data_IF_180037111556
#
_entry.id   IF_180037111556
#
_cell.length_a   1.000
_cell.length_b   1.000
_cell.length_c   1.000
_cell.angle_alpha   90.00
_cell.angle_beta   90.00
_cell.angle_gamma   90.00
#
_symmetry.space_group_name_H-M   'P 1'
#
loop_
_entity.id
_entity.type
_entity.pdbx_description
1 polymer ?
#
# COMPACT_ATOMS: atom_id res chain seq x y z
N UNK A 1 11.19 -3.98 -7.70
CA UNK A 1 11.37 -5.38 -7.57
C UNK A 1 10.30 -5.72 -6.25
N UNK A 2 9.39 -6.54 -6.77
CA UNK A 2 8.40 -7.09 -5.50
C UNK A 2 9.20 -8.11 -4.84
N UNK A 3 8.61 -8.26 -3.81
CA UNK A 3 8.78 -9.34 -2.43
C UNK A 3 7.76 -10.09 -2.58
N UNK A 4 7.91 -11.54 -2.43
CA UNK A 4 6.73 -12.33 -2.00
C UNK A 4 7.43 -13.29 -0.60
N UNK A 5 6.19 -13.18 -0.06
CA UNK A 5 6.43 -13.61 1.82
C UNK A 5 5.68 -14.90 1.81
N UNK A 6 5.69 -15.94 1.93
CA UNK A 6 5.55 -17.07 1.98
C UNK A 6 5.17 -17.33 3.67
N UNK A 7 4.26 -17.19 4.34
CA UNK A 7 3.99 -17.55 5.48
C UNK A 7 3.04 -18.58 5.72
N UNK A 8 3.63 -20.06 6.14
CA UNK A 8 2.93 -21.35 6.03
C UNK A 8 3.17 -21.31 7.23
N UNK A 9 1.80 -21.73 8.11
CA UNK A 9 1.69 -22.84 8.88
C UNK A 9 2.11 -23.96 8.69
N UNK A 10 3.39 -24.37 10.02
CA UNK A 10 3.84 -25.21 10.72
C UNK A 10 2.93 -25.55 11.68
N UNK A 11 1.59 -25.63 12.56
CA UNK A 11 0.84 -26.22 13.37
C UNK A 11 0.74 -27.44 13.06
N UNK A 12 0.39 -28.27 14.40
CA UNK A 12 0.48 -29.75 14.05
C UNK A 12 -0.75 -30.19 13.96
N UNK A 13 -2.09 -29.30 13.37
CA UNK A 13 -2.83 -29.12 12.70
C UNK A 13 -2.84 -29.60 11.33
N UNK A 14 -1.89 -29.00 10.80
CA UNK A 14 -1.89 -29.07 9.59
C UNK A 14 -1.29 -30.80 9.30
N UNK A 15 -1.24 -31.63 9.78
CA UNK A 15 -0.94 -32.68 9.63
C UNK A 15 -2.37 -33.32 9.35
N UNK A 16 -3.32 -32.73 9.02
CA UNK A 16 -4.55 -33.94 8.76
C UNK A 16 -4.32 -34.46 6.85
N UNK A 17 -4.77 -35.71 6.68
CA UNK A 17 -5.16 -35.65 5.84
C UNK A 17 -6.01 -35.44 5.06
N UNK A 18 -6.20 -35.51 3.84
CA UNK A 18 -6.82 -35.09 2.82
C UNK A 18 -7.83 -36.30 1.67
N UNK A 19 -8.43 -36.08 0.81
CA UNK A 19 -9.08 -37.77 0.02
C UNK A 19 -7.73 -37.49 -1.00
N UNK A 20 -6.63 -36.81 -1.31
CA UNK A 20 -5.36 -37.14 -1.82
C UNK A 20 -4.52 -37.90 -1.22
N UNK A 21 -4.62 -37.85 0.01
CA UNK A 21 -3.67 -39.31 0.95
C UNK A 21 -3.07 -38.40 1.35
N UNK A 22 -2.32 -36.80 0.91
CA UNK A 22 -1.19 -36.26 1.43
C UNK A 22 -1.81 -34.86 2.51
N UNK A 23 -0.61 -34.53 3.76
CA UNK A 23 -1.02 -33.65 4.74
C UNK A 23 -1.58 -32.37 4.03
N UNK A 24 -2.30 -31.11 4.46
CA UNK A 24 -2.51 -30.43 4.25
C UNK A 24 -0.79 -29.40 3.93
N UNK A 25 -0.14 -29.68 4.65
CA UNK A 25 1.56 -29.46 5.21
C UNK A 25 2.29 -29.51 3.38
N UNK A 26 1.78 -30.42 2.82
CA UNK A 26 2.97 -30.94 1.63
C UNK A 26 1.61 -30.53 0.52
N UNK A 27 0.50 -30.11 0.71
CA UNK A 27 -0.58 -29.28 -0.31
C UNK A 27 0.29 -27.70 -0.26
N UNK A 28 0.30 -27.10 1.06
CA UNK A 28 1.01 -26.39 0.88
C UNK A 28 2.68 -26.25 0.52
N UNK A 29 3.66 -26.71 0.23
CA UNK A 29 4.19 -27.15 -0.11
C UNK A 29 4.32 -27.27 -1.31
N UNK A 30 3.55 -27.81 -1.89
CA UNK A 30 3.05 -27.90 -3.43
C UNK A 30 2.48 -26.80 -4.18
N UNK A 31 1.61 -25.73 -3.46
CA UNK A 31 1.21 -25.03 -3.62
C UNK A 31 1.83 -24.15 -4.16
N UNK A 32 3.15 -23.62 -2.85
CA UNK A 32 4.23 -22.69 -3.14
C UNK A 32 4.97 -22.86 -4.47
N UNK A 33 5.59 -24.32 -4.42
CA UNK A 33 6.32 -24.30 -5.70
C UNK A 33 5.45 -24.27 -7.41
N UNK A 34 3.93 -24.67 -7.51
CA UNK A 34 3.27 -24.38 -8.50
C UNK A 34 3.49 -23.02 -8.42
N UNK A 35 3.28 -22.21 -7.57
CA UNK A 35 2.87 -20.24 -7.55
C UNK A 35 4.30 -19.99 -8.22
N UNK A 36 5.41 -20.51 -8.13
CA UNK A 36 6.82 -19.93 -8.30
C UNK A 36 6.90 -20.25 -9.87
N UNK A 37 6.21 -22.03 -10.15
CA UNK A 37 6.39 -22.26 -12.01
C UNK A 37 5.67 -20.87 -12.49
N UNK A 38 4.06 -20.66 -11.87
CA UNK A 38 3.27 -19.69 -12.44
C UNK A 38 3.76 -18.20 -12.43
N UNK A 39 4.58 -17.58 -11.47
CA UNK A 39 5.34 -16.44 -11.50
C UNK A 39 6.39 -16.72 -12.24
N UNK A 40 7.12 -17.69 -12.97
CA UNK A 40 8.56 -17.34 -13.56
C UNK A 40 7.92 -17.14 -15.04
N UNK A 41 6.72 -17.75 -15.37
CA UNK A 41 6.62 -17.54 -16.76
C UNK A 41 6.28 -15.92 -16.94
N UNK A 42 6.14 -15.01 -16.72
CA UNK A 42 6.16 -13.45 -16.62
C UNK A 42 7.61 -12.87 -16.19
N UNK A 43 8.14 -12.66 -17.75
CA UNK A 43 9.58 -11.58 -17.14
C UNK A 43 9.96 -10.61 -16.39
N UNK A 44 9.20 -10.40 -15.67
CA UNK A 44 9.11 -9.34 -14.74
C UNK A 44 9.94 -10.02 -13.15
N UNK A 45 9.56 -11.66 -12.75
CA UNK A 45 9.84 -11.98 -12.33
C UNK A 45 11.13 -12.51 -11.25
N UNK A 46 12.10 -12.21 -12.77
CA UNK A 46 13.33 -11.90 -12.65
C UNK A 46 14.32 -11.36 -11.78
N UNK A 47 13.39 -10.54 -10.82
CA UNK A 47 13.66 -9.63 -9.88
C UNK A 47 13.25 -9.37 -8.75
N UNK A 48 12.19 -10.87 -8.45
CA UNK A 48 11.70 -11.20 -7.09
C UNK A 48 12.46 -11.65 -6.26
N UNK A 49 11.69 -11.33 -5.08
CA UNK A 49 12.85 -12.03 -3.94
C UNK A 49 11.36 -12.95 -3.22
N UNK A 50 11.67 -13.88 -3.13
CA UNK A 50 11.25 -14.90 -2.65
C UNK A 50 11.46 -14.84 -0.69
N UNK A 51 10.62 -14.87 0.26
CA UNK A 51 11.00 -14.95 1.62
C UNK A 51 10.03 -15.97 2.46
N UNK A 52 10.21 -16.69 3.47
CA UNK A 52 9.55 -17.73 4.15
C UNK A 52 9.43 -18.00 4.94
N UNK A 53 8.65 -17.69 6.43
CA UNK A 53 8.28 -17.43 7.98
C UNK A 53 7.23 -18.34 7.95
N UNK A 54 7.51 -19.17 8.98
CA UNK A 54 6.66 -19.97 10.10
C UNK A 54 6.41 -19.40 11.32
N UNK A 55 5.44 -20.25 12.07
CA UNK A 55 4.95 -20.27 12.97
C UNK A 55 5.79 -20.94 14.37
N UNK A 56 6.93 -20.55 13.69
CA UNK A 56 7.91 -21.16 15.33
C UNK A 56 7.93 -19.80 16.20
N UNK A 57 8.60 -19.99 16.86
CA UNK A 57 8.93 -18.52 18.32
C UNK A 57 9.98 -18.27 17.32
N UNK A 58 10.20 -17.13 18.19
CA UNK A 58 10.95 -16.07 17.26
C UNK A 58 12.82 -16.57 17.86
N UNK A 59 13.77 -16.46 17.78
CA UNK A 59 14.23 -16.19 16.41
C UNK A 59 13.92 -16.96 15.49
N UNK A 60 13.77 -18.19 15.50
CA UNK A 60 13.23 -19.37 14.15
C UNK A 60 12.19 -19.55 13.77
N UNK A 61 11.30 -18.79 13.45
CA UNK A 61 10.07 -18.27 12.42
C UNK A 61 10.34 -17.77 10.92
N UNK A 62 11.89 -17.38 11.31
CA UNK A 62 11.96 -16.95 9.92
C UNK A 62 13.06 -17.84 9.02
N UNK A 63 12.79 -18.60 8.03
CA UNK A 63 13.36 -19.59 7.39
C UNK A 63 14.64 -19.29 6.19
N UNK A 64 13.56 -18.07 5.43
CA UNK A 64 14.53 -17.03 4.63
C UNK A 64 14.10 -16.01 4.04
N UNK A 65 15.11 -14.84 4.21
CA UNK A 65 15.00 -13.39 4.54
C UNK A 65 16.00 -12.82 3.46
N UNK A 66 16.20 -11.90 4.42
CA UNK A 66 16.91 -10.72 3.43
C UNK A 66 18.14 -11.03 2.23
N UNK A 67 19.21 -11.78 2.47
CA UNK A 67 19.98 -12.35 2.15
C UNK A 67 19.90 -13.79 1.35
N UNK A 68 19.06 -14.80 1.69
CA UNK A 68 19.09 -15.48 1.24
C UNK A 68 18.50 -15.95 -0.17
N UNK A 69 18.89 -16.86 -0.70
CA UNK A 69 19.13 -17.10 -2.29
C UNK A 69 17.92 -18.30 -2.65
N UNK A 70 17.59 -18.20 -3.43
CA UNK A 70 16.51 -19.48 -4.14
C UNK A 70 17.17 -21.15 -3.89
N UNK A 71 18.03 -21.03 -3.67
CA UNK A 71 18.45 -22.57 -3.03
C UNK A 71 18.23 -23.01 -1.92
N UNK A 72 18.68 -21.66 -0.66
CA UNK A 72 18.37 -21.93 0.61
C UNK A 72 16.95 -22.08 0.87
N UNK A 73 15.85 -20.92 -0.07
CA UNK A 73 14.46 -21.21 0.00
C UNK A 73 13.85 -22.81 0.03
N UNK A 74 14.51 -22.99 -1.47
CA UNK A 74 13.88 -24.25 -2.13
C UNK A 74 14.23 -25.55 -0.68
N UNK A 75 15.30 -25.42 -0.05
CA UNK A 75 16.20 -26.48 0.61
C UNK A 75 14.97 -26.09 1.68
N UNK A 76 14.78 -25.03 2.60
CA UNK A 76 13.95 -24.94 3.68
C UNK A 76 12.65 -25.16 3.69
N UNK A 77 11.99 -25.01 2.47
CA UNK A 77 10.67 -25.09 1.96
C UNK A 77 10.50 -26.60 2.04
N UNK A 78 11.42 -27.19 1.48
CA UNK A 78 11.02 -28.76 1.45
C UNK A 78 11.30 -29.36 3.10
N UNK A 79 12.11 -29.09 4.20
CA UNK A 79 12.32 -29.63 5.14
C UNK A 79 11.49 -28.96 6.28
N UNK A 80 10.30 -28.39 6.17
CA UNK A 80 9.44 -27.99 7.21
C UNK A 80 8.66 -29.01 7.80
N UNK A 81 8.79 -28.89 8.96
CA UNK A 81 7.62 -30.02 10.05
C UNK A 81 6.70 -29.22 10.32
N UNK A 82 5.31 -30.12 9.98
CA UNK A 82 3.92 -29.42 10.60
C UNK A 82 3.93 -30.24 12.40
N UNK A 83 4.50 -28.93 13.25
CA UNK A 83 4.87 -29.41 14.65
C UNK A 83 4.68 -27.81 15.34
N UNK A 84 3.63 -27.97 16.62
CA UNK A 84 3.66 -26.90 17.64
C UNK A 84 2.45 -26.28 17.40
N UNK A 85 2.05 -25.07 17.77
CA UNK A 85 0.93 -24.23 17.90
C UNK A 85 0.60 -23.01 16.88
N UNK A 86 -0.88 -22.90 16.63
CA UNK A 86 -1.34 -21.85 15.66
C UNK A 86 -1.27 -20.53 16.07
N UNK A 87 0.13 -20.20 16.33
CA UNK A 87 0.38 -18.72 16.27
C UNK A 87 0.43 -17.61 15.54
N UNK A 88 -0.34 -17.47 14.96
CA UNK A 88 -0.74 -16.64 13.32
C UNK A 88 -0.64 -15.50 13.79
N UNK A 89 -0.95 -14.62 15.36
CA UNK A 89 -0.94 -13.26 15.56
C UNK A 89 0.62 -12.83 15.39
N UNK A 90 1.46 -13.61 16.14
CA UNK A 90 2.61 -14.01 16.16
C UNK A 90 3.90 -14.13 15.23
N UNK A 91 3.19 -14.94 14.20
CA UNK A 91 3.89 -15.08 12.78
C UNK A 91 4.07 -14.30 11.95
N UNK A 92 2.69 -13.45 11.88
CA UNK A 92 1.92 -12.09 10.76
C UNK A 92 3.07 -11.11 11.48
N UNK A 93 3.18 -10.76 12.85
CA UNK A 93 4.07 -9.97 13.57
C UNK A 93 5.27 -10.17 12.43
N UNK A 94 6.39 -11.17 12.68
CA UNK A 94 7.29 -10.81 12.56
C UNK A 94 7.60 -10.81 10.89
N UNK A 95 6.33 -11.25 10.23
CA UNK A 95 6.76 -11.16 8.75
C UNK A 95 6.89 -9.34 8.78
N UNK A 96 5.66 -9.09 9.35
CA UNK A 96 5.47 -7.54 8.77
C UNK A 96 6.91 -6.85 9.35
N UNK A 97 7.29 -7.41 10.31
CA UNK A 97 8.83 -6.47 11.20
C UNK A 97 10.08 -6.83 10.13
N UNK A 98 10.09 -7.96 9.37
CA UNK A 98 11.06 -8.74 8.84
C UNK A 98 10.91 -7.73 7.37
N UNK A 99 10.17 -7.34 6.63
CA UNK A 99 9.28 -6.17 5.70
C UNK A 99 10.02 -5.26 5.86
N UNK A 100 9.43 -4.64 7.10
CA UNK A 100 10.12 -3.30 7.62
C UNK A 100 11.33 -2.75 7.72
N UNK A 101 12.33 -3.76 7.98
CA UNK A 101 13.91 -3.76 8.51
C UNK A 101 13.95 -2.76 7.63
N UNK A 102 14.34 -2.88 6.27
CA UNK A 102 15.05 -1.50 5.82
C UNK A 102 14.64 -0.43 5.06
N UNK A 103 13.30 -0.53 5.23
CA UNK A 103 12.48 1.22 4.33
C UNK A 103 12.79 2.11 5.12
N UNK A 104 13.21 2.75 6.53
CA UNK A 104 13.76 3.58 7.03
C UNK A 104 14.99 3.97 6.48
N UNK A 105 16.35 2.85 6.33
CA UNK A 105 17.42 3.12 5.75
C UNK A 105 17.45 3.48 4.18
N UNK A 106 16.65 2.93 3.74
CA UNK A 106 16.20 2.97 2.45
C UNK A 106 15.23 4.45 1.73
N UNK A 107 15.23 5.27 2.71
CA UNK A 107 14.37 6.10 2.71
C UNK A 107 13.21 6.37 2.41
N UNK A 108 12.61 5.02 1.73
CA UNK A 108 11.07 4.83 1.78
C UNK A 108 10.10 5.36 2.82
N UNK A 109 10.25 5.26 3.69
CA UNK A 109 9.32 5.84 4.93
C UNK A 109 9.96 7.21 5.40
N UNK A 110 9.71 8.07 4.31
CA UNK A 110 10.08 9.52 5.08
C UNK A 110 9.10 10.64 6.05
N UNK A 111 9.18 10.32 6.61
CA UNK A 111 8.48 10.83 7.67
C UNK A 111 8.48 12.14 7.89
N UNK A 112 7.36 12.74 7.66
CA UNK A 112 7.39 14.51 7.65
C UNK A 112 7.63 14.91 6.34
N UNK A 113 7.81 14.27 5.57
CA UNK A 113 8.29 15.09 3.82
C UNK A 113 7.09 14.42 2.98
N UNK A 114 5.91 14.29 3.35
CA UNK A 114 4.77 13.74 2.46
C UNK A 114 5.01 12.18 2.40
N UNK A 115 4.14 11.64 1.58
CA UNK A 115 4.39 10.20 0.97
C UNK A 115 4.44 10.04 -0.31
N UNK A 116 5.59 9.39 -0.97
CA UNK A 116 5.78 9.43 -2.48
C UNK A 116 5.00 8.21 -2.68
N UNK A 117 4.47 7.80 -3.86
CA UNK A 117 3.49 6.61 -4.23
C UNK A 117 4.92 6.32 -4.93
N UNK A 118 5.62 6.94 -5.72
CA UNK A 118 6.94 5.82 -6.49
C UNK A 118 7.87 5.61 -6.06
N UNK A 119 8.29 5.95 -4.39
CA UNK A 119 8.88 4.85 -3.50
C UNK A 119 8.24 3.74 -3.01
N UNK A 120 8.86 2.67 -3.34
CA UNK A 120 7.98 1.42 -3.84
C UNK A 120 8.93 0.24 -3.07
N UNK A 121 8.55 -0.40 -2.07
CA UNK A 121 8.95 -2.15 -1.83
C UNK A 121 7.91 -2.97 -1.70
N UNK A 122 7.05 -2.93 -2.75
CA UNK A 122 6.02 -3.64 -3.12
C UNK A 122 5.83 -5.23 -2.59
N UNK A 123 5.72 -5.65 -1.35
CA UNK A 123 5.20 -6.97 -0.66
C UNK A 123 3.77 -7.25 -0.86
N UNK A 124 4.02 -8.72 -0.78
CA UNK A 124 3.35 -9.69 -0.88
C UNK A 124 3.00 -10.44 -0.07
N UNK A 125 2.01 -10.77 1.06
CA UNK A 125 2.60 -12.14 2.24
C UNK A 125 1.00 -13.32 1.99
N UNK A 126 1.48 -14.39 1.26
CA UNK A 126 0.54 -15.60 1.16
C UNK A 126 0.79 -16.11 2.15
N UNK A 127 -0.24 -15.78 3.23
CA UNK A 127 -0.40 -17.11 4.48
C UNK A 127 -1.19 -18.78 3.77
N UNK A 128 -0.83 -19.68 3.94
CA UNK A 128 -1.43 -20.99 3.90
C UNK A 128 -1.62 -21.55 5.35
N UNK A 129 -2.83 -21.61 5.40
CA UNK A 129 -3.14 -21.97 6.72
C UNK A 129 -4.59 -23.17 6.41
N UNK A 130 -4.57 -23.91 7.50
CA UNK A 130 -6.25 -24.52 7.55
C UNK A 130 -7.47 -24.02 8.39
N UNK A 131 -6.71 -22.57 8.58
CA UNK A 131 -8.04 -21.61 9.11
C UNK A 131 -8.70 -21.77 10.64
N UNK A 132 -8.15 -22.94 10.68
CA UNK A 132 -8.93 -23.60 12.64
C UNK A 132 -8.89 -22.52 13.44
N UNK A 133 -9.07 -23.23 14.75
CA UNK A 133 -8.66 -22.41 15.72
C UNK A 133 -7.35 -22.13 16.22
N UNK A 134 -7.10 -21.06 16.40
CA UNK A 134 -6.02 -20.34 16.86
C UNK A 134 -5.33 -21.04 17.99
N UNK A 135 -4.66 -21.53 18.16
CA UNK A 135 -3.90 -21.84 19.59
C UNK A 135 -2.63 -21.01 20.23
N UNK A 136 -2.57 -20.81 21.52
CA UNK A 136 -1.77 -20.14 22.05
C UNK A 136 -1.29 -21.18 23.38
N UNK A 137 -0.07 -20.96 23.98
CA UNK A 137 0.24 -21.73 25.36
C UNK A 137 -0.87 -21.32 26.59
N UNK A 138 -1.68 -20.19 26.39
CA UNK A 138 -2.95 -20.08 27.90
C UNK A 138 -3.89 -20.62 27.25
N UNK A 139 -4.61 -20.92 26.00
CA UNK A 139 -5.60 -21.73 25.09
C UNK A 139 -6.06 -21.01 23.91
N UNK A 140 -7.21 -21.01 23.46
CA UNK A 140 -7.37 -21.03 21.96
C UNK A 140 -8.62 -19.85 22.42
N UNK A 141 -7.70 -18.76 21.31
CA UNK A 141 -8.74 -17.26 21.64
C UNK A 141 -9.52 -17.41 20.04
N UNK A 142 -10.48 -16.85 20.35
CA UNK A 142 -11.35 -16.55 19.45
C UNK A 142 -11.39 -15.25 18.23
N UNK A 143 -10.43 -14.54 18.90
CA UNK A 143 -10.01 -13.65 17.92
C UNK A 143 -8.36 -13.55 17.97
N UNK A 144 -8.02 -12.61 16.20
CA UNK A 144 -6.90 -12.52 16.28
C UNK A 144 -5.93 -11.00 16.15
N UNK A 145 -5.09 -11.44 17.23
CA UNK A 145 -4.75 -10.04 18.37
C UNK A 145 -3.39 -10.09 17.61
N UNK A 146 -2.35 -9.33 17.38
CA UNK A 146 -1.22 -8.78 16.66
C UNK A 146 -0.66 -8.05 17.99
N UNK A 147 0.37 -8.89 18.78
CA UNK A 147 0.93 -8.21 19.33
C UNK A 147 1.89 -7.30 19.44
N UNK A 148 1.48 -6.08 20.30
CA UNK A 148 1.53 -4.69 19.78
C UNK A 148 3.02 -3.95 19.98
N UNK A 149 3.86 -4.98 21.02
CA UNK A 149 4.82 -4.68 21.42
C UNK A 149 5.86 -4.99 20.32
N UNK A 150 6.48 -3.85 19.39
CA UNK A 150 7.62 -4.02 18.56
C UNK A 150 9.10 -3.82 19.21
N UNK A 151 9.82 -5.00 18.63
CA UNK A 151 11.51 -4.44 19.19
C UNK A 151 12.01 -3.39 17.74
N UNK A 152 11.27 -2.99 16.62
CA UNK A 152 11.94 -2.17 16.06
C UNK A 152 11.46 -0.51 16.12
N UNK A 153 12.81 -0.16 16.37
CA UNK A 153 13.11 0.92 16.05
C UNK A 153 12.33 2.22 15.16
N UNK A 154 11.09 2.86 15.60
CA UNK A 154 10.42 3.68 14.59
C UNK A 154 9.61 3.28 14.42
N UNK A 155 9.03 1.76 14.85
CA UNK A 155 7.86 1.13 15.04
C UNK A 155 6.50 2.37 15.87
N UNK A 156 7.03 3.33 16.31
CA UNK A 156 5.85 4.05 17.08
C UNK A 156 5.83 5.08 15.70
N UNK A 157 6.20 5.43 15.04
CA UNK A 157 5.80 6.06 13.65
C UNK A 157 4.76 5.57 12.59
N UNK A 158 4.14 4.95 13.15
CA UNK A 158 3.13 4.00 12.19
C UNK A 158 2.06 3.36 12.98
N UNK A 159 0.98 3.82 13.35
CA UNK A 159 0.16 2.84 13.74
C UNK A 159 -0.31 1.25 13.86
N UNK A 160 -0.32 0.77 12.63
CA UNK A 160 -0.16 -0.19 12.21
C UNK A 160 1.09 -0.84 11.86
N UNK A 161 0.99 -2.43 12.07
CA UNK A 161 2.38 -3.09 11.87
C UNK A 161 2.88 -3.25 10.02
N UNK A 162 1.77 -2.96 9.14
CA UNK A 162 1.87 -2.69 7.91
C UNK A 162 2.42 -1.67 6.63
N UNK A 163 2.38 -1.78 5.55
CA UNK A 163 2.83 -0.05 5.00
C UNK A 163 1.78 -0.32 3.96
N UNK A 164 1.60 0.53 3.58
CA UNK A 164 0.82 0.84 2.16
C UNK A 164 0.85 0.09 1.18
N UNK A 165 1.82 -0.11 0.50
CA UNK A 165 2.36 -1.19 -0.32
C UNK A 165 2.71 -2.60 0.09
N UNK A 166 1.76 -3.04 1.19
CA UNK A 166 2.31 -4.44 1.70
C UNK A 166 0.96 -5.06 1.50
N UNK A 167 0.18 -6.39 0.75
CA UNK A 167 -0.57 -6.61 0.40
C UNK A 167 -1.07 -8.19 1.54
N UNK A 168 -1.75 -8.57 2.14
CA UNK A 168 -2.13 -10.23 2.78
C UNK A 168 -3.05 -10.63 2.19
N UNK A 169 -2.98 -11.79 0.82
CA UNK A 169 -3.50 -12.50 1.07
C UNK A 169 -3.31 -14.07 1.41
N UNK A 170 -4.84 -14.61 2.12
CA UNK A 170 -4.63 -16.11 2.62
C UNK A 170 -5.39 -17.36 1.86
N UNK A 171 -4.70 -18.50 1.84
CA UNK A 171 -5.22 -19.42 1.45
C UNK A 171 -5.43 -20.15 2.04
N UNK A 172 -7.01 -20.31 2.83
CA UNK A 172 -7.43 -21.00 3.74
C UNK A 172 -7.30 -22.69 2.79
N UNK A 173 -6.81 -23.70 3.95
CA UNK A 173 -7.03 -25.09 3.07
C UNK A 173 -8.49 -26.02 3.79
N UNK A 174 -9.34 -25.74 3.08
CA UNK A 174 -11.09 -26.51 4.05
C UNK A 174 -10.83 -28.05 3.04
N UNK A 175 -9.87 -28.99 2.62
CA UNK A 175 -10.08 -29.77 1.59
C UNK A 175 -10.67 -31.32 2.37
N UNK A 176 -11.52 -31.82 1.88
CA UNK A 176 -12.21 -32.97 2.69
C UNK A 176 -11.60 -34.19 3.11
N UNK A 177 -11.35 -34.86 4.00
CA UNK A 177 -10.78 -35.98 4.26
C UNK A 177 -10.89 -37.54 3.23
N UNK A 178 -12.25 -36.80 3.00
CA UNK A 178 -13.24 -38.00 2.04
C UNK A 178 -13.56 -37.41 0.78
N UNK A 179 -13.64 -37.90 -0.16
CA UNK A 179 -14.18 -37.95 -1.81
C UNK A 179 -15.73 -37.17 -1.75
N UNK A 180 -16.02 -36.03 -1.51
CA UNK A 180 -17.76 -35.42 -1.66
C UNK A 180 -17.51 -35.22 -3.36
N UNK A 181 -19.03 -35.96 -3.58
CA UNK A 181 -19.24 -35.37 -5.12
C UNK A 181 -19.37 -34.40 -4.87
N UNK A 182 -18.63 -33.72 -6.30
CA UNK A 182 -18.87 -32.16 -6.81
C UNK A 182 -19.98 -31.47 -6.65
N UNK A 183 -20.47 -31.00 -5.92
CA UNK A 183 -21.08 -29.80 -6.21
C UNK A 183 -20.70 -28.56 -6.74
N UNK A 184 -20.63 -29.04 -8.23
CA UNK A 184 -19.33 -27.76 -9.04
C UNK A 184 -19.98 -26.43 -8.94
N UNK A 185 -19.56 -25.58 -8.08
CA UNK A 185 -19.86 -24.29 -8.22
C UNK A 185 -19.07 -23.82 -9.02
N UNK A 186 -19.69 -23.60 -10.29
CA UNK A 186 -18.88 -22.88 -11.88
C UNK A 186 -18.96 -21.16 -11.13
N UNK A 187 -17.77 -21.25 -10.40
CA UNK A 187 -17.44 -19.54 -10.33
C UNK A 187 -16.27 -18.80 -9.35
N UNK A 188 -16.18 -18.05 -9.23
CA UNK A 188 -14.99 -17.32 -8.92
C UNK A 188 -14.77 -18.26 -7.08
N UNK A 189 -13.38 -18.07 -6.87
CA UNK A 189 -13.48 -18.80 -5.35
C UNK A 189 -14.07 -17.84 -3.96
N UNK A 190 -14.45 -18.32 -3.11
CA UNK A 190 -15.52 -17.83 -2.00
C UNK A 190 -14.66 -16.97 -1.89
N UNK A 191 -14.51 -15.99 -0.66
CA UNK A 191 -13.79 -15.79 0.68
C UNK A 191 -13.72 -16.47 2.22
N UNK A 192 -13.17 -16.56 2.82
CA UNK A 192 -13.40 -17.33 3.68
C UNK A 192 -13.84 -16.60 5.45
N UNK A 193 -14.69 -17.62 6.10
CA UNK A 193 -14.78 -16.58 7.26
C UNK A 193 -13.76 -16.90 8.38
N UNK A 194 -12.48 -16.53 8.11
CA UNK A 194 -11.73 -16.56 9.25
C UNK A 194 -11.31 -15.47 10.15
N UNK A 195 -10.89 -15.47 11.46
CA UNK A 195 -9.67 -14.29 11.66
C UNK A 195 -8.86 -13.59 10.93
N UNK A 196 -8.23 -14.24 10.13
CA UNK A 196 -7.45 -13.76 8.77
C UNK A 196 -7.79 -13.04 8.20
N UNK A 197 -9.11 -13.05 7.71
CA UNK A 197 -10.05 -12.17 6.43
C UNK A 197 -10.29 -10.82 6.85
N UNK A 198 -10.31 -10.35 7.91
CA UNK A 198 -10.36 -8.86 8.67
C UNK A 198 -8.84 -8.50 8.53
N UNK A 199 -7.81 -9.14 8.09
CA UNK A 199 -6.51 -8.67 8.47
C UNK A 199 -6.27 -8.83 6.95
N UNK A 200 -6.42 -9.82 6.08
CA UNK A 200 -6.48 -9.66 4.55
C UNK A 200 -7.15 -8.14 3.95
N UNK A 201 -8.30 -7.98 4.26
CA UNK A 201 -8.98 -6.67 3.79
C UNK A 201 -8.67 -5.56 4.00
N UNK A 202 -8.26 -5.13 5.15
CA UNK A 202 -7.76 -4.34 6.24
C UNK A 202 -6.15 -3.93 5.15
N UNK A 203 -5.47 -4.90 4.82
CA UNK A 203 -4.51 -4.75 4.08
C UNK A 203 -4.30 -4.63 2.72
N UNK A 204 -5.60 -4.67 1.90
CA UNK A 204 -5.87 -4.82 0.61
C UNK A 204 -5.83 -5.79 -0.29
N UNK A 205 -5.93 -7.17 0.65
CA UNK A 205 -5.44 -8.17 -0.06
C UNK A 205 -7.62 -8.63 0.14
N UNK A 206 -6.93 -9.99 0.11
CA UNK A 206 -8.59 -11.01 -0.22
C UNK A 206 -7.92 -12.81 0.86
N UNK A 207 -9.13 -13.24 1.74
CA UNK A 207 -8.67 -14.47 1.82
C UNK A 207 -9.74 -15.79 0.69
N UNK A 208 -8.95 -16.61 0.96
CA UNK A 208 -9.58 -17.75 -0.20
C UNK A 208 -10.01 -18.84 0.42
N UNK A 209 -11.70 -19.20 0.10
CA UNK A 209 -11.73 -21.00 0.75
C UNK A 209 -11.31 -21.78 -0.07
N UNK A 210 -10.32 -22.62 0.52
CA UNK A 210 -10.13 -23.61 -1.00
C UNK A 210 -10.62 -25.15 -0.64
N UNK A 211 -11.58 -25.43 -1.20
CA UNK A 211 -12.01 -26.96 -0.83
C UNK A 211 -11.56 -28.07 -1.85
N UNK A 212 -11.13 -27.79 -2.54
CA UNK A 212 -10.48 -28.44 -4.01
C UNK A 212 -8.98 -28.23 -4.54
N UNK A 213 -8.98 -29.28 -5.19
CA UNK A 213 -7.13 -29.00 -5.54
C UNK A 213 -7.96 -27.79 -7.06
N UNK A 214 -8.40 -28.04 -7.79
CA UNK A 214 -8.61 -27.04 -8.70
C UNK A 214 -9.20 -25.45 -8.34
N UNK A 215 -9.90 -25.52 -7.41
CA UNK A 215 -9.71 -24.43 -6.86
C UNK A 215 -8.51 -23.44 -6.07
N UNK A 216 -7.57 -24.57 -5.73
CA UNK A 216 -6.56 -23.97 -5.24
C UNK A 216 -5.45 -23.23 -6.22
N UNK A 217 -5.66 -24.12 -7.83
CA UNK A 217 -4.90 -24.02 -8.63
C UNK A 217 -5.55 -22.70 -9.21
N UNK A 218 -6.76 -22.38 -9.22
CA UNK A 218 -7.32 -21.10 -9.91
C UNK A 218 -7.13 -20.10 -8.88
N UNK A 219 -7.03 -20.06 -7.57
CA UNK A 219 -6.46 -19.02 -6.61
C UNK A 219 -5.06 -18.66 -6.88
N UNK A 220 -3.90 -19.25 -7.07
CA UNK A 220 -2.52 -19.29 -7.59
C UNK A 220 -2.54 -18.64 -8.68
N UNK A 221 -3.39 -18.95 -9.78
CA UNK A 221 -3.54 -18.47 -11.09
C UNK A 221 -3.59 -16.90 -11.11
N UNK A 222 -4.75 -16.11 -10.38
CA UNK A 222 -5.44 -15.34 -9.75
C UNK A 222 -4.37 -14.43 -9.40
N UNK A 223 -3.63 -15.33 -8.15
CA UNK A 223 -2.91 -14.65 -7.06
C UNK A 223 -1.57 -13.72 -7.71
N UNK A 224 -1.08 -14.62 -8.94
CA UNK A 224 0.23 -14.26 -9.35
C UNK A 224 -0.09 -12.88 -10.40
N UNK A 225 -1.34 -12.79 -11.42
CA UNK A 225 -1.96 -11.79 -11.71
C UNK A 225 -2.28 -10.10 -10.56
N UNK A 226 -2.52 -10.72 -9.29
CA UNK A 226 -2.62 -9.59 -8.42
C UNK A 226 -1.43 -9.32 -7.73
N UNK A 227 -0.23 -9.28 -8.37
CA UNK A 227 1.19 -9.15 -7.70
C UNK A 227 1.80 -8.30 -8.72
N UNK A 228 0.65 -6.57 -8.33
CA UNK A 228 1.00 -5.86 -9.20
C UNK A 228 1.89 -4.74 -8.49
N UNK A 229 2.59 -3.47 -8.74
CA UNK A 229 3.09 -2.42 -7.97
C UNK A 229 2.12 -1.51 -8.08
N UNK A 230 2.01 -0.92 -6.24
CA UNK A 230 1.53 0.07 -6.72
C UNK A 230 1.07 0.51 -4.79
N UNK A 231 0.20 1.53 -4.33
CA UNK A 231 -0.02 1.76 -3.09
C UNK A 231 -1.74 1.87 -2.69
N UNK A 232 -1.64 1.68 -1.87
CA UNK A 232 -2.83 0.99 -1.10
C UNK A 232 -3.70 2.19 -0.15
N UNK A 233 -4.54 3.31 -0.99
CA UNK A 233 -4.97 4.14 0.31
C UNK A 233 -6.55 4.50 0.16
N UNK A 234 -7.14 4.84 1.28
CA UNK A 234 -8.62 4.53 1.55
C UNK A 234 -9.23 5.63 1.07
N UNK A 235 -9.94 5.73 0.07
CA UNK A 235 -11.19 6.76 -0.23
C UNK A 235 -12.27 7.02 0.21
N UNK A 236 -12.56 8.16 1.06
CA UNK A 236 -13.73 8.50 1.43
C UNK A 236 -14.54 9.50 1.07
N UNK A 237 -15.66 9.77 0.72
CA UNK A 237 -16.58 10.43 0.26
C UNK A 237 -16.60 11.45 1.39
N UNK A 238 -16.37 13.08 0.92
CA UNK A 238 -16.97 14.09 1.74
C UNK A 238 -17.96 15.00 0.97
N UNK A 239 -18.41 15.46 1.76
CA UNK A 239 -19.85 16.65 1.46
C UNK A 239 -21.06 15.65 0.79
N UNK A 240 -22.33 16.99 0.63
CA UNK A 240 -22.94 16.02 -0.58
C UNK A 240 -22.68 15.29 -1.41
N UNK A 241 -23.91 14.27 -1.99
CA UNK A 241 -23.90 13.17 -2.79
C UNK A 241 -24.20 14.18 -4.00
N UNK A 242 -23.56 13.74 -5.31
CA UNK A 242 -23.64 14.09 -6.56
C UNK A 242 -24.92 14.11 -6.73
N UNK A 243 -25.92 14.99 -7.56
CA UNK A 243 -26.92 15.01 -7.94
C UNK A 243 -26.70 13.92 -8.87
N UNK A 244 -28.14 13.62 -8.65
CA UNK A 244 -28.55 11.98 -9.90
C UNK A 244 -28.75 12.26 -11.26
N UNK A 245 -27.89 11.57 -11.53
CA UNK A 245 -27.75 11.83 -13.28
C UNK A 245 -28.53 10.46 -14.08
N UNK A 246 -29.45 11.55 -14.32
CA UNK A 246 -30.92 11.39 -15.26
C UNK A 246 -32.12 10.86 -14.74
N UNK A 247 -33.43 11.86 -15.18
CA UNK A 247 -34.55 11.48 -15.53
C UNK A 247 -35.09 10.50 -15.20
N UNK A 248 -35.74 9.62 -13.62
CA UNK A 248 -36.31 8.42 -13.59
C UNK A 248 -35.32 7.51 -13.27
N UNK A 249 -35.04 6.68 -11.92
CA UNK A 249 -35.67 5.80 -11.13
C UNK A 249 -35.49 6.19 -9.53
N UNK A 250 -36.59 6.51 -8.40
CA UNK A 250 -36.89 6.09 -7.41
C UNK A 250 -35.43 6.75 -6.61
N UNK A 251 -36.48 7.52 -5.46
CA UNK A 251 -35.39 7.95 -4.21
C UNK A 251 -35.35 6.91 -2.75
N UNK A 252 -33.78 6.07 -3.67
CA UNK A 252 -33.23 5.35 -2.55
C UNK A 252 -32.99 6.34 -1.89
N UNK A 253 -33.63 6.28 -0.59
CA UNK A 253 -33.01 7.02 1.29
C UNK A 253 -31.77 7.26 0.93
N UNK A 254 -31.61 8.55 0.72
CA UNK A 254 -30.06 9.01 0.68
C UNK A 254 -28.91 9.08 1.47
N UNK A 255 -29.35 8.04 2.52
CA UNK A 255 -28.81 8.51 4.12
C UNK A 255 -27.55 6.94 4.49
N UNK A 256 -27.82 5.73 3.82
CA UNK A 256 -27.37 4.65 3.81
C UNK A 256 -26.16 4.66 3.33
N UNK A 257 -24.55 4.69 3.71
CA UNK A 257 -23.48 4.33 3.27
C UNK A 257 -23.19 3.83 2.11
N UNK A 258 -22.86 4.17 1.49
CA UNK A 258 -22.51 3.06 -0.17
C UNK A 258 -21.30 2.80 0.11
N UNK A 259 -21.63 1.43 -1.26
CA UNK A 259 -19.94 0.68 -1.37
C UNK A 259 -18.86 1.60 -1.72
N UNK A 260 -19.53 2.49 -2.44
CA UNK A 260 -18.82 3.65 -3.09
C UNK A 260 -18.19 4.83 -2.21
N UNK A 261 -18.63 5.15 -1.19
CA UNK A 261 -18.55 6.27 -0.19
C UNK A 261 -17.16 6.07 0.56
N UNK A 262 -16.63 4.81 0.63
CA UNK A 262 -15.55 4.45 1.56
C UNK A 262 -14.84 2.75 1.03
N UNK A 263 -13.94 3.16 0.33
CA UNK A 263 -12.97 2.11 0.12
C UNK A 263 -11.65 1.70 -0.12
N UNK A 264 -11.03 1.28 0.20
CA UNK A 264 -9.27 0.95 0.22
C UNK A 264 -8.97 0.36 -1.24
N UNK A 265 -8.55 1.03 -1.88
CA UNK A 265 -8.29 0.32 -3.73
C UNK A 265 -6.33 0.92 -3.82
N UNK A 266 -5.75 -0.18 -4.49
CA UNK A 266 -4.64 -0.03 -5.15
C UNK A 266 -4.64 1.43 -6.17
N UNK A 267 -3.62 2.34 -5.53
CA UNK A 267 -2.94 2.65 -7.34
C UNK A 267 -1.86 2.20 -7.76
N UNK A 268 -2.20 1.90 -9.05
CA UNK A 268 -0.58 1.13 -10.03
C UNK A 268 0.16 2.32 -10.06
N UNK A 269 0.98 1.63 -9.37
CA UNK A 269 2.33 2.43 -10.11
C UNK A 269 3.52 1.61 -11.01
N UNK A 270 3.25 2.54 -12.12
CA UNK A 270 4.18 1.78 -12.91
C UNK A 270 5.50 2.00 -13.52
N UNK A 271 6.54 0.99 -13.52
CA UNK A 271 7.79 1.66 -13.45
C UNK A 271 7.91 2.58 -15.19
N UNK A 272 8.80 3.73 -15.14
CA UNK A 272 8.93 3.78 -16.10
C UNK A 272 9.74 2.96 -17.18
N UNK A 273 9.15 2.81 -18.58
CA UNK A 273 9.84 2.27 -19.52
C UNK A 273 11.44 2.71 -19.53
N UNK A 274 11.77 3.71 -19.71
CA UNK A 274 13.19 4.28 -20.04
C UNK A 274 14.23 3.55 -19.29
N UNK A 275 13.70 4.23 -18.27
CA UNK A 275 14.53 3.92 -16.36
C UNK A 275 14.42 2.52 -15.87
N UNK A 276 13.29 1.75 -15.97
CA UNK A 276 13.07 0.71 -15.41
C UNK A 276 12.83 0.79 -13.55
N UNK A 277 12.79 2.60 -13.42
CA UNK A 277 11.87 2.89 -11.87
C UNK A 277 10.94 3.74 -11.45
N UNK A 278 9.91 3.78 -10.99
CA UNK A 278 8.84 4.25 -10.95
C UNK A 278 9.18 5.97 -10.81
N UNK A 279 8.99 6.45 -11.50
CA UNK A 279 9.18 8.33 -11.19
C UNK A 279 8.02 8.88 -11.26
N UNK A 280 8.08 9.70 -9.86
CA UNK A 280 6.83 10.98 -9.84
C UNK A 280 7.32 12.14 -9.02
N UNK A 281 6.54 13.17 -9.00
CA UNK A 281 7.00 14.67 -8.93
C UNK A 281 6.28 15.08 -7.89
N UNK A 282 5.01 14.62 -7.42
CA UNK A 282 4.13 15.19 -6.65
C UNK A 282 3.49 14.28 -5.15
N UNK A 283 4.00 14.48 -3.91
CA UNK A 283 4.05 13.56 -2.69
C UNK A 283 2.55 13.48 -2.27
N UNK A 284 1.83 12.73 -1.73
CA UNK A 284 0.60 12.74 -1.22
C UNK A 284 0.94 13.52 0.19
N UNK A 285 -0.12 14.44 0.62
CA UNK A 285 0.09 15.05 2.09
C UNK A 285 0.34 14.32 3.02
N UNK A 286 0.84 14.98 4.22
CA UNK A 286 0.45 14.03 5.56
C UNK A 286 -0.39 14.67 5.76
N UNK A 287 -1.46 13.75 6.72
CA UNK A 287 -2.59 14.10 7.53
C UNK A 287 -2.49 14.99 8.88
N UNK A 288 -0.92 15.46 9.09
CA UNK A 288 -0.95 16.44 9.89
C UNK A 288 0.22 18.03 9.47
N UNK A 289 0.29 19.06 9.85
CA UNK A 289 0.60 19.91 9.39
C UNK A 289 2.37 19.90 10.44
N UNK A 290 3.55 19.70 9.52
CA UNK A 290 5.14 20.10 9.98
C UNK A 290 5.06 21.10 10.87
N UNK A 291 5.17 20.97 11.87
CA UNK A 291 5.84 22.43 12.70
C UNK A 291 7.14 22.19 13.16
N UNK A 292 7.99 22.93 12.74
CA UNK A 292 9.28 23.33 13.19
C UNK A 292 9.68 23.04 14.72
N UNK A 293 8.29 23.85 15.50
CA UNK A 293 8.54 23.83 17.14
C UNK A 293 7.95 22.20 17.38
N UNK A 294 7.67 21.50 16.73
CA UNK A 294 6.87 20.22 17.28
C UNK A 294 8.52 19.06 17.59
N UNK A 295 8.31 18.98 19.04
CA UNK A 295 9.68 17.97 19.40
C UNK A 295 9.97 16.54 18.61
N UNK A 296 8.85 16.06 18.42
CA UNK A 296 8.26 14.52 18.14
C UNK A 296 7.14 14.77 16.27
N UNK A 297 6.83 13.52 16.18
CA UNK A 297 6.00 13.78 14.72
C UNK A 297 5.03 12.72 14.88
N UNK A 298 3.91 13.13 14.61
CA UNK A 298 2.52 12.21 15.04
C UNK A 298 2.52 10.88 14.25
N UNK A 299 2.08 9.49 14.49
CA UNK A 299 1.96 8.53 14.03
C UNK A 299 1.09 8.43 12.33
N UNK A 300 1.66 8.03 12.06
CA UNK A 300 1.17 8.08 10.10
C UNK A 300 0.34 6.55 10.65
N UNK A 301 -1.43 6.62 9.71
CA UNK A 301 -2.02 5.43 9.37
C UNK A 301 -1.15 5.12 8.04
N UNK A 302 -1.06 3.62 7.98
CA UNK A 302 -0.57 3.13 6.78
C UNK A 302 -0.97 3.16 5.89
N UNK A 303 -2.15 3.10 5.56
CA UNK A 303 -3.09 3.58 4.64
C UNK A 303 -3.61 5.53 4.83
N UNK A 304 -3.34 6.26 3.84
CA UNK A 304 -3.40 7.79 3.46
C UNK A 304 -4.95 7.91 3.59
N UNK A 305 -6.00 8.61 4.10
CA UNK A 305 -7.12 8.37 3.90
C UNK A 305 -7.33 10.46 2.75
N UNK A 306 -7.77 9.42 1.70
CA UNK A 306 -7.76 10.57 0.97
C UNK A 306 -9.11 10.91 0.56
N UNK A 307 -9.89 12.11 1.37
CA UNK A 307 -10.99 12.57 0.70
C UNK A 307 -11.63 13.01 -0.55
N UNK A 308 -12.73 12.64 -0.98
CA UNK A 308 -13.04 13.04 -2.18
C UNK A 308 -14.51 14.05 -2.08
N UNK A 309 -14.22 15.20 -2.76
CA UNK A 309 -15.45 15.71 -3.12
C UNK A 309 -16.34 15.44 -4.03
N UNK A 310 -17.87 15.30 -4.02
CA UNK A 310 -18.50 14.84 -5.31
C UNK A 310 -18.96 16.42 -6.45
N UNK A 311 -18.07 17.22 -6.07
CA UNK A 311 -18.24 18.91 -6.75
C UNK A 311 -17.69 18.48 -8.06
N UNK A 312 -18.31 18.49 -9.71
CA UNK A 312 -17.51 18.96 -10.73
C UNK A 312 -17.01 19.86 -10.92
N UNK A 313 -15.81 19.76 -10.75
CA UNK A 313 -14.52 20.93 -11.80
C UNK A 313 -14.12 20.47 -12.64
N UNK A 314 -13.54 21.36 -13.71
CA UNK A 314 -13.32 21.27 -14.87
C UNK A 314 -11.39 21.26 -14.62
N UNK A 315 -10.82 20.35 -15.11
CA UNK A 315 -9.01 19.88 -14.73
C UNK A 315 -8.66 21.58 -15.68
N UNK A 316 -7.92 22.57 -14.91
CA UNK A 316 -6.86 23.48 -15.71
C UNK A 316 -5.95 22.77 -16.03
N UNK A 317 -5.36 22.86 -17.43
CA UNK A 317 -3.88 22.01 -17.87
C UNK A 317 -3.03 23.28 -18.24
N UNK A 318 -1.90 23.36 -18.19
CA UNK A 318 -1.00 24.49 -17.73
C UNK A 318 0.30 23.12 -18.78
N UNK A 319 0.87 24.08 -19.61
CA UNK A 319 1.61 23.34 -20.15
C UNK A 319 2.96 23.21 -19.46
N UNK A 320 3.81 22.03 -19.79
CA UNK A 320 5.42 21.54 -18.88
C UNK A 320 4.77 21.12 -17.87
N UNK A 321 4.11 21.60 -17.12
CA UNK A 321 4.14 21.30 -15.65
C UNK A 321 3.76 19.60 -15.27
N UNK A 322 4.43 19.38 -14.89
CA UNK A 322 4.54 17.65 -14.41
C UNK A 322 3.72 17.68 -13.27
N UNK A 323 2.37 16.00 -13.71
CA UNK A 323 1.70 15.68 -12.83
C UNK A 323 2.35 13.97 -13.00
N UNK A 324 1.49 13.39 -11.92
CA UNK A 324 1.52 12.19 -11.76
C UNK A 324 0.45 11.65 -12.04
N UNK A 325 0.27 10.86 -12.83
CA UNK A 325 -1.02 9.75 -13.15
C UNK A 325 -1.09 8.59 -12.55
N UNK A 326 -1.41 8.13 -11.91
CA UNK A 326 -2.17 6.57 -11.33
C UNK A 326 -3.11 5.69 -11.78
N UNK A 327 -3.41 4.93 -11.83
CA UNK A 327 -4.34 3.98 -12.38
C UNK A 327 -4.97 3.33 -11.02
N UNK A 328 -6.27 3.53 -10.64
CA UNK A 328 -7.26 3.26 -9.77
C UNK A 328 -7.25 1.91 -10.12
N UNK A 329 -7.18 0.34 -9.11
CA UNK A 329 -7.97 -0.76 -9.24
C UNK A 329 -9.49 -0.80 -9.18
N UNK A 330 -10.12 -1.49 -10.10
CA UNK A 330 -11.57 -1.39 -10.16
C UNK A 330 -12.17 -1.77 -8.72
N UNK A 331 -13.18 -0.86 -8.98
CA UNK A 331 -14.16 -0.87 -7.53
C UNK A 331 -15.37 -0.20 -7.39
N UNK A 332 -16.25 -0.20 -6.54
CA UNK A 332 -17.54 0.26 -6.54
C UNK A 332 -17.44 1.74 -7.05
N UNK A 333 -16.42 2.85 -6.25
CA UNK A 333 -15.90 4.14 -6.78
C UNK A 333 -15.82 4.21 -7.94
N UNK A 334 -14.84 3.28 -8.83
CA UNK A 334 -14.73 3.56 -10.16
C UNK A 334 -15.76 3.22 -10.97
N UNK A 335 -16.25 2.35 -10.51
CA UNK A 335 -17.74 1.98 -11.47
C UNK A 335 -18.79 3.09 -11.58
N UNK A 336 -18.83 3.81 -10.37
CA UNK A 336 -19.82 5.00 -10.14
C UNK A 336 -19.17 6.11 -10.50
N UNK A 337 -17.92 6.55 -10.70
CA UNK A 337 -17.25 7.66 -11.98
C UNK A 337 -18.06 7.09 -13.00
N UNK A 338 -17.54 6.02 -13.63
CA UNK A 338 -17.49 5.72 -14.90
C UNK A 338 -19.01 5.46 -15.64
N UNK A 339 -20.08 5.31 -14.68
CA UNK A 339 -21.32 5.17 -15.32
C UNK A 339 -21.90 6.51 -15.40
N UNK A 340 -20.91 7.33 -14.64
CA UNK A 340 -21.50 9.04 -14.90
C UNK A 340 -21.18 9.40 -16.83
N UNK A 341 -20.20 8.64 -17.21
CA UNK A 341 -20.08 8.73 -18.73
C UNK A 341 -19.85 10.74 -18.46
N UNK A 342 -19.29 10.84 -17.45
CA UNK A 342 -18.65 12.52 -17.97
C UNK A 342 -17.13 12.53 -17.76
N UNK A 343 -16.48 12.28 -18.61
CA UNK A 343 -14.82 12.15 -19.00
C UNK A 343 -14.15 13.96 -18.99
N UNK A 344 -15.12 14.27 -19.03
CA UNK A 344 -14.55 16.06 -18.98
C UNK A 344 -14.16 16.71 -17.46
N UNK A 345 -15.25 15.90 -16.67
CA UNK A 345 -15.15 16.35 -15.19
C UNK A 345 -14.37 15.41 -14.50
N UNK A 346 -14.00 16.43 -13.32
CA UNK A 346 -13.22 15.88 -11.98
C UNK A 346 -13.49 16.45 -10.80
N UNK A 347 -13.36 15.45 -10.12
CA UNK A 347 -13.23 15.19 -8.24
C UNK A 347 -12.16 15.76 -7.42
N UNK A 348 -12.36 16.54 -7.15
CA UNK A 348 -11.31 16.77 -6.33
C UNK A 348 -10.67 16.16 -4.91
N UNK A 349 -9.53 15.94 -4.57
CA UNK A 349 -9.20 14.96 -3.57
C UNK A 349 -8.27 15.74 -2.74
N UNK A 350 -8.57 15.70 -1.28
CA UNK A 350 -8.36 16.19 -0.04
C UNK A 350 -7.36 15.02 1.08
N UNK A 351 -6.74 15.64 1.35
CA UNK A 351 -6.31 14.75 2.86
C UNK A 351 -6.63 15.45 4.01
N UNK A 352 -7.09 14.86 5.12
CA UNK A 352 -7.52 15.82 6.50
C UNK A 352 -6.20 16.15 7.35
N UNK A 353 -6.20 17.53 7.78
CA UNK A 353 -5.34 18.33 8.60
C UNK A 353 -3.91 18.33 7.89
N UNK A 354 -3.92 18.40 6.71
CA UNK A 354 -2.79 18.69 5.79
C UNK A 354 -2.55 20.04 6.04
N UNK A 355 -3.38 21.16 6.31
CA UNK A 355 -3.14 22.67 6.16
C UNK A 355 -3.67 23.42 7.84
N UNK A 356 -3.05 24.35 7.67
CA UNK A 356 -3.22 24.99 9.11
C UNK A 356 -4.55 25.49 9.59
N UNK A 357 -5.26 26.29 8.04
CA UNK A 357 -6.28 27.32 8.24
C UNK A 357 -7.85 26.18 7.92
N UNK A 358 -7.73 24.87 7.05
CA UNK A 358 -8.93 23.96 7.22
C UNK A 358 -8.33 22.47 7.62
N UNK A 359 -9.94 22.24 8.41
CA UNK A 359 -9.81 20.61 8.79
C UNK A 359 -9.40 19.97 7.83
N UNK A 360 -10.54 19.98 6.66
CA UNK A 360 -10.53 18.92 5.48
C UNK A 360 -8.78 18.97 4.57
N UNK A 361 -8.37 20.31 4.86
CA UNK A 361 -7.24 20.65 4.15
C UNK A 361 -7.48 21.44 2.79
N UNK A 362 -6.32 21.66 1.45
CA UNK A 362 -6.68 22.08 0.36
C UNK A 362 -5.98 20.65 -0.94
N UNK A 363 -7.09 20.79 -1.72
CA UNK A 363 -7.20 19.98 -2.51
C UNK A 363 -5.74 19.48 -3.42
N UNK A 364 -4.99 18.70 -3.60
CA UNK A 364 -3.69 18.17 -3.78
C UNK A 364 -3.89 16.98 -5.33
N UNK A 365 -4.92 17.33 -5.80
CA UNK A 365 -5.24 16.36 -6.86
C UNK A 365 -6.68 16.13 -7.50
N UNK A 366 -6.95 15.16 -8.17
CA UNK A 366 -8.54 14.54 -8.68
C UNK A 366 -8.30 13.05 -9.31
N UNK A 367 -9.80 12.91 -9.08
CA UNK A 367 -10.24 11.58 -9.60
C UNK A 367 -10.70 11.96 -11.15
N UNK A 368 -9.94 11.33 -11.89
CA UNK A 368 -10.59 11.74 -13.52
C UNK A 368 -11.04 10.37 -14.48
N UNK A 369 -11.91 10.34 -14.67
CA UNK A 369 -12.14 8.64 -15.99
C UNK A 369 -11.15 9.48 -17.11
N UNK A 370 -11.03 8.17 -17.65
CA UNK A 370 -10.09 7.66 -18.65
C UNK A 370 -11.19 8.79 -20.37
N UNK A 371 -10.45 8.83 -20.83
CA UNK A 371 -11.39 9.67 -22.19
C UNK A 371 -12.42 8.27 -22.74
N UNK A 372 -11.62 7.11 -22.58
CA UNK A 372 -12.55 5.88 -23.35
C UNK A 372 -13.03 5.22 -21.97
N UNK A 373 -13.36 5.73 -21.13
CA UNK A 373 -14.01 5.52 -20.03
C UNK A 373 -13.53 3.72 -19.23
N UNK A 374 -12.32 3.59 -19.65
CA UNK A 374 -11.69 2.29 -19.30
C UNK A 374 -11.63 2.08 -18.03
N UNK A 375 -11.08 3.05 -17.40
CA UNK A 375 -10.09 2.82 -16.40
C UNK A 375 -10.66 4.18 -15.49
N UNK A 376 -10.33 4.75 -14.02
CA UNK A 376 -10.48 6.07 -13.22
C UNK A 376 -9.08 5.84 -13.00
N UNK A 377 -8.37 7.40 -12.98
CA UNK A 377 -7.57 7.82 -12.51
C UNK A 377 -7.50 8.74 -11.39
N UNK A 378 -5.96 8.82 -10.79
CA UNK A 378 -5.64 9.79 -9.79
C UNK A 378 -4.47 10.28 -10.41
N UNK A 379 -4.95 11.67 -10.74
CA UNK A 379 -3.95 13.03 -11.20
C UNK A 379 -3.31 13.50 -9.95
N UNK A 380 -2.05 13.27 -8.99
CA UNK A 380 -1.46 14.04 -7.99
C UNK A 380 -0.87 15.31 -8.80
N UNK A 381 -1.29 16.28 -8.44
CA UNK A 381 -1.05 17.85 -8.12
C UNK A 381 -0.27 17.79 -7.53
N UNK A 382 0.36 19.54 -7.64
CA UNK A 382 1.04 20.51 -6.76
C UNK A 382 -0.39 20.78 -5.32
N UNK A 383 0.37 20.91 -4.45
CA UNK A 383 -0.69 21.01 -2.92
C UNK A 383 -1.31 22.47 -3.56
N UNK A 384 -2.45 22.55 -3.28
CA UNK A 384 -3.20 23.64 -3.57
C UNK A 384 -3.50 24.15 -5.12
N UNK A 385 -3.36 23.06 -6.21
CA UNK A 385 -3.44 23.57 -7.30
C UNK A 385 -4.16 24.45 -7.81
N UNK A 386 -5.31 24.68 -7.90
CA UNK A 386 -6.57 25.66 -7.97
C UNK A 386 -5.79 27.02 -7.54
N UNK A 387 -5.57 27.39 -6.87
CA UNK A 387 -4.60 28.63 -6.83
C UNK A 387 -3.29 28.80 -7.45
N UNK A 388 -2.25 27.76 -7.45
CA UNK A 388 -1.15 27.74 -8.15
C UNK A 388 -1.32 27.98 -9.66
N UNK A 389 -2.55 27.45 -10.75
CA UNK A 389 -2.16 27.00 -11.21
C UNK A 389 -2.62 28.45 -12.72
N UNK A 390 -3.62 29.28 -11.84
CA UNK A 390 -3.77 30.71 -12.27
C UNK A 390 -2.99 31.47 -12.48
N UNK A 391 -1.98 31.30 -10.91
CA UNK A 391 -0.66 32.31 -11.19
C UNK A 391 0.33 31.87 -12.40
N UNK A 392 0.30 31.10 -12.34
CA UNK A 392 1.49 30.38 -13.35
C UNK A 392 1.19 30.80 -14.66
N UNK A 393 -0.30 30.14 -14.97
CA UNK A 393 -0.84 30.67 -16.32
C UNK A 393 -0.46 32.35 -16.76
N UNK A 394 -0.81 33.17 -15.80
CA UNK A 394 -0.56 34.88 -15.74
C UNK A 394 0.77 34.80 -16.05
N UNK A 395 1.75 33.99 -15.50
CA UNK A 395 3.14 34.55 -15.51
C UNK A 395 3.74 33.81 -16.40
N UNK A 396 3.24 32.87 -17.25
CA UNK A 396 3.53 32.65 -18.69
C UNK A 396 2.91 33.45 -19.60
N UNK A 397 1.67 33.62 -19.99
CA UNK A 397 0.86 34.36 -20.80
C UNK A 397 1.06 35.95 -20.83
N UNK A 398 0.92 36.42 -19.59
CA UNK A 398 1.06 38.01 -19.21
C UNK A 398 2.04 38.20 -19.38
N UNK A 399 3.12 37.97 -18.16
CA UNK A 399 4.39 38.39 -17.62
C UNK A 399 5.54 37.82 -18.12
N UNK A 400 5.86 36.56 -19.29
CA UNK A 400 6.62 36.19 -20.05
C UNK A 400 7.82 35.83 -19.12
N UNK A 401 7.40 35.05 -18.15
CA UNK A 401 8.91 35.12 -17.03
C UNK A 401 9.17 35.88 -16.12
N UNK A 402 8.70 37.15 -16.43
CA UNK A 402 8.76 38.41 -15.24
C UNK A 402 7.88 38.91 -14.38
N UNK A 403 7.92 38.02 -13.63
CA UNK A 403 6.84 38.47 -12.54
C UNK A 403 6.78 39.93 -12.05
N UNK A 404 5.68 40.40 -12.22
CA UNK A 404 5.12 42.01 -11.59
C UNK A 404 5.54 41.71 -9.76
N UNK A 405 5.06 42.69 -8.66
CA UNK A 405 5.20 42.91 -7.47
C UNK A 405 3.91 42.11 -6.90
N UNK A 406 2.76 42.54 -7.83
CA UNK A 406 1.58 41.96 -7.21
C UNK A 406 1.25 40.55 -7.07
N UNK A 407 1.93 39.82 -8.53
CA UNK A 407 1.74 38.38 -8.56
C UNK A 407 3.57 38.18 -7.75
N UNK A 408 3.99 38.82 -7.36
CA UNK A 408 5.29 37.87 -6.14
C UNK A 408 4.96 37.81 -4.60
N UNK A 409 3.87 39.18 -4.26
CA UNK A 409 3.38 39.21 -3.53
C UNK A 409 1.85 37.47 -3.21
N UNK A 410 1.34 37.97 -4.28
CA UNK A 410 0.32 36.16 -4.19
C UNK A 410 1.14 35.24 -4.70
N UNK A 411 2.00 34.66 -5.15
CA UNK A 411 3.12 33.86 -5.24
C UNK A 411 3.94 33.51 -4.06
N UNK A 412 3.82 34.59 -3.01
CA UNK A 412 4.75 34.38 -1.50
C UNK A 412 3.22 33.75 -0.34
N UNK A 413 2.42 34.46 -0.88
CA UNK A 413 1.29 34.11 -0.17
C UNK A 413 0.39 32.83 -0.25
N UNK A 414 0.61 32.35 -1.22
CA UNK A 414 0.65 30.47 -1.76
C UNK A 414 1.88 29.77 -1.15
N UNK A 415 2.80 29.89 -0.95
CA UNK A 415 4.27 29.80 -0.48
C UNK A 415 3.60 28.97 0.67
N UNK A 416 3.14 30.28 1.62
CA UNK A 416 3.33 30.12 3.22
C UNK A 416 2.17 29.11 3.32
N UNK A 417 1.29 29.03 2.54
CA UNK A 417 -0.44 28.39 2.62
C UNK A 417 0.42 26.61 2.60
N UNK A 418 1.19 26.51 1.77
CA UNK A 418 1.99 25.28 1.25
C UNK A 418 2.50 23.92 2.01
N UNK A 419 2.44 23.44 2.73
CA UNK A 419 3.58 22.06 3.83
C UNK A 419 4.88 22.64 2.96
N UNK A 420 5.96 22.51 4.28
CA UNK A 420 7.50 23.09 3.80
C UNK A 420 7.87 22.06 2.59
N UNK A 421 7.85 20.58 3.24
CA UNK A 421 8.28 20.29 2.14
C UNK A 421 7.75 19.62 0.46
N UNK A 422 6.47 20.30 0.35
CA UNK A 422 6.17 20.39 -1.31
C UNK A 422 7.07 21.56 -2.04
N UNK A 423 8.13 22.23 -1.09
CA UNK A 423 8.54 23.04 -1.72
C UNK A 423 10.36 22.72 -2.51
N UNK A 424 10.38 21.38 -2.39
CA UNK A 424 11.85 21.08 -2.76
C UNK A 424 10.98 20.37 -4.36
N UNK A 425 9.71 19.82 -4.63
CA UNK A 425 8.74 19.25 -5.77
C UNK A 425 8.81 20.73 -6.69
N UNK A 426 8.35 21.72 -5.87
CA UNK A 426 7.69 22.88 -6.63
C UNK A 426 9.04 23.58 -7.17
N UNK A 427 10.16 23.97 -6.81
CA UNK A 427 11.07 24.13 -7.35
C UNK A 427 11.59 23.24 -8.80
N UNK A 428 11.49 22.02 -8.52
CA UNK A 428 12.08 20.71 -9.31
C UNK A 428 11.14 21.20 -10.47
N UNK A 429 9.59 21.65 -10.36
CA UNK A 429 8.96 21.51 -11.53
C UNK A 429 9.32 23.10 -11.92
N UNK A 430 9.06 24.44 -11.34
CA UNK A 430 9.99 25.38 -12.06
C UNK A 430 10.86 25.74 -12.68
N UNK A 431 11.93 24.80 -12.03
CA UNK A 431 13.06 24.45 -12.95
C UNK A 431 12.74 23.94 -14.52
N UNK A 432 11.97 22.79 -14.39
CA UNK A 432 11.51 22.24 -15.71
C UNK A 432 10.60 22.92 -16.60
N UNK A 433 9.77 24.42 -15.78
CA UNK A 433 9.29 25.38 -17.09
C UNK A 433 9.82 26.18 -17.28
N UNK A 434 11.36 25.97 -17.13
CA UNK A 434 11.93 27.46 -17.51
C UNK A 434 12.09 28.55 -16.63
N UNK A 435 11.82 28.35 -14.86
CA UNK A 435 11.94 29.30 -13.89
C UNK A 435 12.25 29.52 -13.07
N UNK A 436 13.40 28.71 -13.12
CA UNK A 436 14.53 28.83 -11.99
C UNK A 436 14.52 29.31 -11.03
N UNK A 437 14.58 30.72 -11.37
CA UNK A 437 15.26 31.59 -10.14
C UNK A 437 13.90 32.58 -9.01
N UNK A 438 12.64 31.77 -9.22
CA UNK A 438 11.42 32.48 -8.26
C UNK A 438 11.70 31.67 -7.20
N UNK A 439 12.05 31.01 -6.86
CA UNK A 439 12.18 30.38 -5.45
C UNK A 439 13.86 30.46 -4.76
N UNK A 440 13.84 30.71 -3.63
CA UNK A 440 15.31 31.00 -2.91
C UNK A 440 16.01 29.54 -2.58
N UNK A 441 17.19 29.46 -2.47
CA UNK A 441 18.11 28.62 -2.16
C UNK A 441 18.06 27.77 -0.68
N UNK A 442 17.72 28.57 0.77
CA UNK A 442 17.94 28.59 1.42
C UNK A 442 16.89 28.07 2.07
N UNK A 443 15.96 27.06 2.21
CA UNK A 443 14.70 27.03 2.57
C UNK A 443 14.75 25.55 3.25
N UNK A 444 14.65 25.33 4.59
CA UNK A 444 14.71 24.36 5.06
C UNK A 444 13.59 23.07 5.22
N UNK A 445 13.63 21.67 5.31
CA UNK A 445 12.80 20.77 4.57
C UNK A 445 11.14 21.10 5.89
N UNK A 446 11.30 21.83 6.13
CA UNK A 446 10.01 22.02 7.62
C UNK A 446 9.94 21.29 8.74
N UNK A 447 11.17 20.37 9.26
CA UNK A 447 11.41 19.62 10.00
C UNK A 447 12.14 20.26 11.52
N UNK A 448 11.94 20.06 12.22
CA UNK A 448 12.76 20.27 13.90
C UNK A 448 14.14 19.52 13.76
N UNK A 449 14.72 20.29 14.39
CA UNK A 449 16.43 19.42 14.32
C UNK A 449 15.89 18.48 15.22
N UNK A 450 15.48 18.27 16.16
CA UNK A 450 15.18 17.34 16.63
C UNK A 450 14.58 16.06 16.44
N UNK A 451 13.32 16.08 15.38
CA UNK A 451 13.33 15.10 14.56
C UNK A 451 14.10 14.46 13.79
N UNK A 452 15.20 15.61 13.14
CA UNK A 452 15.81 14.97 11.83
C UNK A 452 16.77 14.29 12.56
N UNK A 453 16.95 14.33 14.12
CA UNK A 453 18.45 13.95 14.68
C UNK A 453 17.70 12.21 14.85
N UNK A 454 16.53 12.76 15.43
CA UNK A 454 15.73 11.51 15.68
C UNK A 454 15.80 10.43 14.95
N UNK A 455 14.75 10.62 13.65
CA UNK A 455 15.09 9.88 12.95
C UNK A 455 16.63 9.25 11.93
N UNK A 456 17.45 10.03 12.08
CA UNK A 456 18.65 9.65 11.79
C UNK A 456 19.36 8.35 12.79
N UNK A 457 19.27 8.78 14.07
CA UNK A 457 19.38 7.66 15.09
C UNK A 457 18.44 6.70 15.52
N UNK A 458 17.22 6.35 14.65
CA UNK A 458 16.52 5.31 14.38
C UNK A 458 16.99 4.43 12.96
N UNK A 459 17.36 5.38 11.86
CA UNK A 459 18.04 4.45 10.64
C UNK A 459 19.30 3.86 11.41
N UNK A 460 20.26 4.37 12.22
CA UNK A 460 21.28 3.85 12.46
C UNK A 460 21.37 2.40 13.28
N UNK A 461 20.32 2.47 14.29
CA UNK A 461 19.66 1.15 15.48
C UNK A 461 19.54 0.46 14.21
N UNK A 462 18.59 0.46 13.47
CA UNK A 462 18.01 -0.53 12.20
C UNK A 462 18.92 -0.94 11.93
N UNK A 463 20.20 -0.46 11.26
CA UNK A 463 21.05 -0.90 10.78
C UNK A 463 21.96 -2.21 11.50
N UNK A 464 22.32 -1.50 12.75
CA UNK A 464 22.69 -2.22 13.83
C UNK A 464 21.83 -3.69 13.70
N UNK A 465 20.76 -3.56 13.92
CA UNK A 465 19.84 -4.80 14.29
C UNK A 465 19.68 -5.50 12.75
N UNK A 466 19.99 -5.55 11.91
CA UNK A 466 19.76 -6.50 10.66
C UNK A 466 21.36 -6.83 10.44
N UNK A 467 23.03 -6.43 11.19
CA UNK A 467 23.82 -7.40 10.83
C UNK A 467 23.64 -8.52 11.87
N UNK A 468 23.02 -8.17 13.32
CA UNK A 468 22.69 -9.06 14.14
C UNK A 468 21.77 -10.36 13.82
N UNK A 469 20.55 -10.21 13.38
CA UNK A 469 19.42 -11.07 12.13
C UNK A 469 20.46 -11.66 11.60
N UNK A 470 21.13 -11.21 10.69
CA UNK A 470 21.88 -11.79 9.52
C UNK A 470 22.96 -12.49 9.79
N UNK A 471 23.71 -12.21 11.29
CA UNK A 471 24.59 -13.34 11.47
C UNK A 471 23.85 -14.14 12.30
N UNK A 472 23.05 -14.01 13.07
CA UNK A 472 22.03 -15.28 13.83
C UNK A 472 21.81 -16.54 12.15
N UNK A 473 21.56 -15.68 11.51
CA UNK A 473 20.93 -16.47 10.17
C UNK A 473 22.07 -17.76 9.75
N UNK A 474 22.97 -16.98 9.03
CA UNK A 474 24.13 -17.82 8.91
C UNK A 474 25.08 -18.83 9.69
N UNK A 475 24.81 -18.89 10.91
CA UNK A 475 25.61 -19.54 12.10
C UNK A 475 24.59 -20.72 12.12
N UNK A 476 23.43 -21.08 11.17
CA UNK A 476 22.61 -21.59 11.48
C UNK A 476 22.46 -22.59 9.89
N UNK A 477 23.04 -21.97 9.08
CA UNK A 477 23.70 -23.08 7.69
C UNK A 477 24.77 -23.67 7.70
N UNK A 478 25.86 -23.55 8.53
CA UNK A 478 26.68 -24.41 8.86
C UNK A 478 26.50 -25.50 9.38
#
# INVERSE_FOLDING_TARGET
>A
MPILLFLLDTSASMNQRTYLGTTYLDIAKGAVEVFMKLRARDPASRGDRYMLVTFDDPPYGVKAGWKENHGTFMCELKNLQASGLTTLGHALRTAFDLLNLNRLVSGIDNYGQGRNPFFLEPSIIITITDGNKLTHTSGVPDELHLPLNSPLAGSELTKEPFRWDQRLFALVLRLPGASTPDAEQLGSVPNDESAITQMCEVTGGRSYSVLTQRMLNQCLESLVQKVQSGVVLNFEKTGPDPPPVGEGHRPVSCFAPQPWHSCRKLIYVRPNPKTGVPVGHWPVPESFWPDQNSPSLPPRTAHPVVRFSCVDCEPMVIDKLPFDKYELEPSPLTQYILERKVPHMCWQVFVSSSSKQSDLGQPFGYLKASTTLTCVNLFVMPYNYPVLLPLLDDLFKVHKLKPNLKWRQAFEMYLKTMPPYYLLPLKKAMRMMGAPNLIAENLDCGLSYSVISYLKKLSQQVTGVNKLLSSSLRLKSQ
#
